data_IF_104279202618
#
_entry.id   IF_104279202618
#
_cell.length_a   1.000
_cell.length_b   1.000
_cell.length_c   1.000
_cell.angle_alpha   90.00
_cell.angle_beta   90.00
_cell.angle_gamma   90.00
#
_symmetry.space_group_name_H-M   'P 1'
#
loop_
_entity.id
_entity.type
_entity.pdbx_description
1 polymer ?
#
# COMPACT_ATOMS: atom_id res chain seq x y z
N UNK A 1 34.26 -40.58 -4.08
CA UNK A 1 35.43 -39.61 -3.65
C UNK A 1 35.51 -38.29 -4.69
N UNK A 2 36.05 -38.21 -5.72
CA UNK A 2 36.32 -37.78 -6.75
C UNK A 2 34.75 -36.57 -7.25
N UNK A 3 33.47 -37.79 -7.49
CA UNK A 3 32.33 -37.40 -8.51
C UNK A 3 31.58 -36.62 -6.96
N UNK A 4 32.05 -36.48 -5.81
CA UNK A 4 31.38 -36.15 -4.44
C UNK A 4 31.86 -34.46 -4.84
N UNK A 5 33.25 -34.83 -4.84
CA UNK A 5 34.05 -33.23 -5.12
C UNK A 5 33.31 -32.33 -6.02
N UNK A 6 33.63 -32.85 -6.82
CA UNK A 6 33.04 -32.11 -8.38
C UNK A 6 31.44 -31.74 -7.93
N UNK A 7 30.32 -32.86 -7.25
CA UNK A 7 28.79 -32.19 -7.37
C UNK A 7 29.50 -30.86 -5.96
N UNK A 8 30.58 -30.78 -4.67
CA UNK A 8 30.56 -29.67 -3.87
C UNK A 8 31.39 -27.98 -4.68
N UNK A 9 31.77 -28.47 -6.02
CA UNK A 9 31.97 -27.22 -6.17
C UNK A 9 30.97 -26.80 -7.42
N UNK A 10 30.04 -27.21 -6.91
CA UNK A 10 28.94 -26.88 -7.92
C UNK A 10 28.57 -28.04 -9.10
N UNK A 11 29.02 -28.21 -9.67
CA UNK A 11 29.13 -29.09 -10.84
C UNK A 11 27.09 -29.86 -10.73
N UNK A 12 26.10 -29.93 -11.57
CA UNK A 12 25.38 -30.04 -11.84
C UNK A 12 25.08 -31.60 -12.55
N UNK A 13 26.35 -32.00 -13.73
CA UNK A 13 26.16 -33.18 -13.87
C UNK A 13 27.65 -33.60 -14.32
N UNK A 14 27.94 -34.68 -14.46
CA UNK A 14 28.88 -35.37 -15.03
C UNK A 14 28.76 -36.28 -15.85
N UNK A 15 30.03 -36.75 -16.70
CA UNK A 15 29.72 -37.67 -17.92
C UNK A 15 31.20 -38.93 -17.78
N UNK A 16 31.06 -39.70 -17.17
CA UNK A 16 32.21 -40.66 -17.49
C UNK A 16 32.56 -41.41 -19.02
N UNK A 17 33.79 -41.53 -19.14
CA UNK A 17 34.29 -42.34 -20.21
C UNK A 17 34.00 -43.85 -20.28
N UNK A 18 33.83 -44.54 -21.30
CA UNK A 18 33.60 -44.07 -23.07
C UNK A 18 31.88 -43.28 -22.96
N UNK A 19 32.23 -42.28 -23.53
CA UNK A 19 31.40 -41.03 -24.08
C UNK A 19 30.36 -42.02 -25.62
N UNK A 20 28.71 -41.89 -24.85
CA UNK A 20 28.44 -42.14 -25.90
C UNK A 20 27.41 -40.98 -26.24
N UNK A 21 27.37 -40.33 -27.57
CA UNK A 21 27.50 -38.91 -27.64
C UNK A 21 25.89 -38.71 -27.69
N UNK A 22 24.85 -39.48 -27.77
CA UNK A 22 23.69 -39.24 -27.82
C UNK A 22 23.37 -39.22 -26.24
N UNK A 23 24.03 -40.01 -25.92
CA UNK A 23 23.21 -40.08 -24.19
C UNK A 23 24.13 -38.48 -23.48
N UNK A 24 25.08 -38.05 -24.13
CA UNK A 24 25.76 -36.67 -23.79
C UNK A 24 24.40 -36.02 -24.08
N UNK A 25 24.50 -35.43 -25.55
CA UNK A 25 23.56 -34.66 -26.44
C UNK A 25 21.74 -34.71 -25.66
N UNK A 26 21.48 -35.32 -24.45
CA UNK A 26 20.02 -35.62 -24.27
C UNK A 26 20.53 -35.28 -22.95
N UNK A 27 21.38 -35.71 -21.95
CA UNK A 27 21.55 -34.89 -20.54
C UNK A 27 21.65 -33.26 -21.05
N UNK A 28 22.56 -32.57 -21.71
CA UNK A 28 22.69 -31.52 -22.19
C UNK A 28 21.55 -30.38 -22.27
N UNK A 29 21.01 -31.06 -23.16
CA UNK A 29 19.55 -30.64 -23.62
C UNK A 29 18.68 -30.51 -22.50
N UNK A 30 19.04 -31.68 -21.61
CA UNK A 30 17.89 -31.41 -20.51
C UNK A 30 17.97 -30.62 -19.52
N UNK A 31 19.43 -30.63 -18.97
CA UNK A 31 20.18 -29.61 -18.14
C UNK A 31 19.94 -28.10 -18.90
N UNK A 32 19.92 -27.98 -19.84
CA UNK A 32 19.62 -26.64 -20.52
C UNK A 32 18.16 -26.34 -20.38
N UNK A 33 17.06 -26.98 -21.02
CA UNK A 33 15.85 -26.87 -20.59
C UNK A 33 14.99 -26.81 -19.32
N UNK A 34 15.76 -27.58 -18.21
CA UNK A 34 15.38 -27.38 -16.99
C UNK A 34 16.01 -26.14 -16.43
N UNK A 35 17.00 -25.45 -17.02
CA UNK A 35 17.53 -24.07 -16.92
C UNK A 35 16.64 -22.73 -17.07
N UNK A 36 16.59 -23.06 -18.55
CA UNK A 36 15.59 -22.16 -19.18
C UNK A 36 14.09 -21.98 -18.08
N UNK A 37 13.83 -23.16 -18.07
CA UNK A 37 11.90 -23.49 -17.26
C UNK A 37 11.89 -22.70 -15.95
N UNK A 38 13.60 -23.22 -15.22
CA UNK A 38 13.73 -22.39 -14.09
C UNK A 38 13.51 -20.95 -14.44
N UNK A 39 14.10 -20.65 -14.87
CA UNK A 39 13.98 -19.03 -15.35
C UNK A 39 12.75 -18.32 -15.60
N UNK A 40 11.97 -19.10 -16.74
CA UNK A 40 10.72 -18.45 -17.21
C UNK A 40 10.14 -18.66 -16.19
N UNK A 41 9.77 -19.70 -14.91
CA UNK A 41 8.91 -19.56 -13.88
C UNK A 41 9.98 -18.33 -12.61
N UNK A 42 10.74 -17.89 -12.69
CA UNK A 42 11.26 -17.31 -11.44
C UNK A 42 10.77 -15.83 -12.45
N UNK A 43 10.87 -15.32 -13.50
CA UNK A 43 10.02 -14.59 -14.23
C UNK A 43 8.55 -14.06 -14.17
N UNK A 44 7.77 -15.20 -14.28
CA UNK A 44 6.40 -15.44 -14.14
C UNK A 44 6.31 -14.85 -12.86
N UNK A 45 7.09 -15.27 -11.65
CA UNK A 45 6.88 -15.10 -10.31
C UNK A 45 7.38 -13.93 -9.85
N UNK A 46 8.33 -13.23 -10.20
CA UNK A 46 8.42 -12.11 -10.17
C UNK A 46 7.49 -10.98 -10.60
N UNK A 47 7.21 -10.98 -12.15
CA UNK A 47 5.63 -10.32 -12.48
C UNK A 47 4.45 -10.32 -11.84
N UNK A 48 4.34 -11.59 -10.96
CA UNK A 48 3.17 -11.69 -10.18
C UNK A 48 3.54 -10.96 -9.11
N UNK A 49 4.34 -10.92 -8.59
CA UNK A 49 4.67 -10.26 -7.25
C UNK A 49 4.81 -8.91 -7.37
N UNK A 50 5.00 -8.46 -8.29
CA UNK A 50 5.22 -7.32 -8.87
C UNK A 50 3.59 -6.43 -9.14
N UNK A 51 3.31 -7.43 -9.77
CA UNK A 51 1.57 -6.97 -9.98
C UNK A 51 0.95 -6.75 -8.79
N UNK A 52 0.94 -7.39 -8.28
CA UNK A 52 -0.03 -7.90 -6.65
C UNK A 52 0.11 -6.80 -5.89
N UNK A 53 1.97 -6.34 -5.99
CA UNK A 53 2.30 -5.35 -4.97
C UNK A 53 1.44 -4.68 -5.57
N UNK A 54 1.77 -3.58 -6.97
CA UNK A 54 1.26 -2.71 -7.33
C UNK A 54 -0.88 -2.54 -7.13
N UNK A 55 -1.01 -3.68 -7.44
CA UNK A 55 -2.65 -3.87 -7.07
C UNK A 55 -3.60 -3.16 -5.52
N UNK A 56 -2.07 -3.44 -4.97
CA UNK A 56 -2.46 -3.17 -3.17
C UNK A 56 -2.46 -1.73 -3.37
N UNK A 57 -0.84 -1.41 -3.65
CA UNK A 57 -0.48 0.43 -3.67
C UNK A 57 -1.86 0.64 -4.39
N UNK A 58 -2.53 0.62 -5.21
CA UNK A 58 -3.37 1.08 -6.18
C UNK A 58 -4.83 1.65 -5.24
N UNK A 59 -4.78 0.18 -4.65
CA UNK A 59 -6.45 -0.07 -3.54
C UNK A 59 -5.63 0.74 -2.58
N UNK A 60 -5.10 0.92 -1.99
CA UNK A 60 -4.72 1.68 -0.71
C UNK A 60 -4.79 3.35 -1.19
N UNK A 61 -4.04 3.86 -3.01
CA UNK A 61 -4.47 4.86 -3.33
C UNK A 61 -5.98 5.61 -3.10
N UNK A 62 -6.89 4.52 -4.13
CA UNK A 62 -7.97 4.90 -4.16
C UNK A 62 -8.86 5.04 -2.89
N UNK A 63 -8.66 4.21 -1.56
CA UNK A 63 -9.35 4.31 -0.94
C UNK A 63 -8.88 5.66 -0.23
N UNK A 64 -7.63 5.98 -0.07
CA UNK A 64 -7.19 7.53 1.13
C UNK A 64 -7.54 7.99 -0.04
N UNK A 65 -7.53 8.45 -0.96
CA UNK A 65 -8.23 9.42 -2.11
C UNK A 65 -9.49 9.77 -1.89
N UNK A 66 -10.50 8.44 -1.71
CA UNK A 66 -11.82 8.57 -1.34
C UNK A 66 -12.04 8.95 0.50
N UNK A 67 -10.88 9.36 1.20
CA UNK A 67 -11.23 9.56 2.37
C UNK A 67 -10.86 11.23 2.57
N UNK A 68 -9.76 11.39 1.56
CA UNK A 68 -9.21 12.86 1.15
C UNK A 68 -10.54 13.93 0.37
N UNK A 69 -10.90 13.28 -0.73
CA UNK A 69 -12.50 13.94 -1.29
C UNK A 69 -13.13 14.03 0.01
N UNK A 70 -13.41 13.18 0.84
CA UNK A 70 -15.02 13.67 1.73
C UNK A 70 -14.27 14.44 3.55
N UNK A 71 -13.06 14.69 3.48
CA UNK A 71 -12.48 15.48 4.54
C UNK A 71 -11.91 16.77 3.85
N UNK A 72 -12.20 17.41 2.13
CA UNK A 72 -11.72 18.30 1.90
C UNK A 72 -10.10 18.53 2.02
N UNK A 73 -9.55 17.85 2.53
CA UNK A 73 -7.82 17.61 2.15
C UNK A 73 -7.51 17.45 1.10
N UNK A 74 -6.53 18.48 1.21
CA UNK A 74 -6.09 18.53 -0.35
C UNK A 74 -5.13 16.96 -0.73
N UNK A 75 -5.58 16.77 -2.40
CA UNK A 75 -5.37 15.16 -2.26
C UNK A 75 -3.75 14.63 -2.44
N UNK A 76 -2.99 15.11 -1.85
CA UNK A 76 -1.24 14.75 -1.83
C UNK A 76 -1.07 14.28 -0.70
N UNK A 77 -1.66 14.76 0.79
CA UNK A 77 -1.52 14.30 2.00
C UNK A 77 -1.27 12.64 2.21
N UNK A 78 -1.90 11.73 1.45
CA UNK A 78 -1.81 10.64 1.62
C UNK A 78 -0.83 10.28 0.92
N UNK A 79 -0.01 10.58 -0.15
CA UNK A 79 0.68 10.23 -0.84
C UNK A 79 2.46 10.82 -0.06
N UNK A 80 2.26 11.82 0.86
CA UNK A 80 2.70 12.36 1.76
C UNK A 80 3.10 11.44 2.97
N UNK A 81 2.77 10.99 3.47
CA UNK A 81 2.34 10.83 4.75
C UNK A 81 3.04 9.44 4.35
N UNK A 82 3.00 8.30 3.49
CA UNK A 82 2.73 7.37 2.89
C UNK A 82 4.81 7.60 2.53
N UNK A 83 5.19 8.34 1.94
CA UNK A 83 6.68 8.86 1.54
C UNK A 83 7.53 9.39 2.77
N UNK A 84 6.95 9.95 3.84
CA UNK A 84 7.58 10.16 5.01
C UNK A 84 7.57 9.49 5.94
N UNK A 85 7.02 8.10 5.93
CA UNK A 85 6.56 7.09 6.96
C UNK A 85 8.00 6.37 6.41
N UNK A 86 8.16 6.26 4.89
CA UNK A 86 8.77 5.43 4.09
C UNK A 86 10.21 5.73 4.51
N UNK A 87 10.75 6.59 4.35
CA UNK A 87 11.58 7.62 4.64
C UNK A 87 12.34 7.10 6.23
N UNK A 88 11.53 7.59 7.44
CA UNK A 88 11.43 7.18 8.52
C UNK A 88 11.47 6.25 8.87
N UNK A 89 10.94 4.86 8.64
CA UNK A 89 11.35 3.56 8.54
C UNK A 89 12.60 3.35 8.46
N UNK A 90 13.18 3.96 7.41
CA UNK A 90 14.55 3.50 6.48
C UNK A 90 15.58 3.52 7.48
N UNK A 91 15.82 5.01 7.82
CA UNK A 91 16.41 5.59 9.05
C UNK A 91 16.40 5.56 10.17
N UNK A 92 15.37 4.69 10.81
CA UNK A 92 14.87 3.97 11.68
C UNK A 92 16.04 2.29 12.12
N UNK A 93 15.72 1.70 10.58
CA UNK A 93 15.55 0.58 10.88
C UNK A 93 17.86 0.56 10.79
N UNK A 94 18.16 1.19 10.03
CA UNK A 94 19.30 1.80 9.94
C UNK A 94 20.30 2.82 11.52
N UNK A 95 19.47 2.78 12.67
CA UNK A 95 19.97 3.52 13.86
C UNK A 95 19.89 2.46 14.63
N UNK A 96 18.73 1.45 14.74
CA UNK A 96 18.68 0.24 16.01
C UNK A 96 17.85 -1.00 15.23
N UNK A 97 18.01 -1.91 15.99
CA UNK A 97 17.36 -3.60 16.01
C UNK A 97 16.57 -3.51 16.80
N UNK A 98 16.28 -2.58 17.68
CA UNK A 98 15.14 -2.72 18.88
C UNK A 98 13.89 -3.33 18.45
N UNK A 99 13.55 -2.48 17.38
CA UNK A 99 12.02 -2.51 17.19
C UNK A 99 11.38 -4.22 16.10
N UNK A 100 12.92 -4.67 16.17
CA UNK A 100 13.05 -5.79 15.10
C UNK A 100 12.21 -5.63 13.93
N UNK A 101 11.93 -5.15 13.10
CA UNK A 101 11.02 -4.36 11.96
C UNK A 101 12.17 -5.37 10.63
N UNK A 102 11.50 -6.36 10.14
CA UNK A 102 11.77 -6.49 8.75
C UNK A 102 11.46 -6.16 7.42
N UNK A 103 11.99 -6.44 6.74
CA UNK A 103 11.90 -6.02 5.10
C UNK A 103 10.74 -5.76 4.70
N UNK A 104 9.69 -6.98 5.27
CA UNK A 104 8.47 -7.23 4.96
C UNK A 104 7.62 -6.23 5.41
N UNK A 105 7.34 -5.91 6.82
CA UNK A 105 7.23 -4.80 8.09
C UNK A 105 7.43 -3.19 7.50
N UNK A 106 8.81 -3.18 6.96
CA UNK A 106 8.60 -1.90 6.24
C UNK A 106 7.98 -1.48 5.37
N UNK A 107 8.09 -2.71 4.21
CA UNK A 107 6.92 -2.34 3.07
C UNK A 107 4.79 -2.07 3.80
N UNK A 108 4.91 -3.32 4.66
CA UNK A 108 3.86 -3.21 4.99
C UNK A 108 3.26 -1.83 5.63
N UNK A 109 3.79 -1.49 6.85
CA UNK A 109 3.87 -0.45 7.63
C UNK A 109 3.45 1.16 6.53
N UNK A 110 4.08 0.90 5.59
CA UNK A 110 4.59 2.35 4.31
C UNK A 110 3.26 2.16 3.83
N UNK A 111 2.96 0.81 3.62
CA UNK A 111 1.38 0.96 2.51
C UNK A 111 0.21 1.30 3.69
N UNK A 112 -0.12 0.65 4.65
CA UNK A 112 -0.61 1.10 6.30
C UNK A 112 -1.11 2.23 6.00
N UNK A 113 0.06 3.03 6.19
CA UNK A 113 0.48 4.64 6.58
C UNK A 113 -0.98 5.18 5.66
N UNK A 114 -1.38 5.02 4.58
CA UNK A 114 -2.09 5.47 3.90
C UNK A 114 -3.86 5.49 4.22
N UNK A 115 -4.26 4.49 5.35
CA UNK A 115 -5.19 3.98 5.58
C UNK A 115 -5.52 4.38 7.06
N UNK A 116 -4.49 5.48 7.69
CA UNK A 116 -4.70 5.92 8.84
C UNK A 116 -6.15 6.79 9.41
N UNK A 117 -6.42 7.53 8.53
CA UNK A 117 -7.60 8.21 8.28
C UNK A 117 -9.11 7.13 7.73
N UNK A 118 -8.65 6.08 7.29
CA UNK A 118 -10.16 5.58 6.61
C UNK A 118 -11.49 5.43 7.56
N UNK A 119 -11.39 5.99 8.68
CA UNK A 119 -12.08 5.93 9.96
C UNK A 119 -13.24 7.63 9.81
N UNK A 120 -12.44 8.21 8.91
CA UNK A 120 -13.21 9.49 8.60
C UNK A 120 -14.52 9.21 7.75
N UNK A 121 -14.53 8.46 6.75
CA UNK A 121 -15.64 7.65 6.00
C UNK A 121 -16.94 7.39 7.04
N UNK A 122 -17.31 7.37 8.19
CA UNK A 122 -18.09 7.59 8.82
C UNK A 122 -18.02 8.59 10.13
N UNK A 123 -17.98 9.39 9.66
CA UNK A 123 -17.92 10.89 10.36
C UNK A 123 -18.67 11.74 9.61
N UNK A 124 -19.47 12.25 10.01
CA UNK A 124 -20.65 13.27 9.36
C UNK A 124 -19.91 14.61 8.49
N UNK A 125 -19.95 14.86 6.92
CA UNK A 125 -19.56 15.65 6.40
C UNK A 125 -19.54 17.03 6.66
N UNK A 126 -20.73 17.51 7.53
CA UNK A 126 -20.63 18.65 7.96
C UNK A 126 -19.89 19.01 8.66
N UNK A 127 -19.46 17.78 9.65
CA UNK A 127 -18.00 18.24 10.57
C UNK A 127 -16.84 18.37 10.09
N UNK A 128 -16.46 17.69 8.98
CA UNK A 128 -15.30 17.31 8.47
C UNK A 128 -15.11 18.65 7.39
N UNK A 129 -15.88 19.22 6.76
CA UNK A 129 -15.41 20.08 6.04
C UNK A 129 -16.26 21.55 6.09
N UNK A 130 -16.16 21.53 7.74
CA UNK A 130 -16.78 22.54 8.38
C UNK A 130 -15.29 23.72 8.24
N UNK A 131 -15.81 25.10 7.96
CA UNK A 131 -14.62 26.73 6.94
C UNK A 131 -14.27 26.97 8.65
N UNK A 132 -14.89 26.35 10.00
CA UNK A 132 -14.92 27.43 11.18
C UNK A 132 -13.64 25.97 12.19
N UNK A 133 -13.15 26.23 13.25
CA UNK A 133 -12.76 25.58 14.31
C UNK A 133 -13.89 24.83 14.69
N UNK A 134 -13.82 23.54 14.88
CA UNK A 134 -14.92 22.76 15.57
C UNK A 134 -14.98 22.97 16.86
N UNK A 135 -16.25 22.56 18.02
CA UNK A 135 -16.52 22.95 18.97
C UNK A 135 -15.88 21.45 19.58
N UNK A 136 -15.36 21.68 21.07
CA UNK A 136 -15.23 20.58 21.64
C UNK A 136 -15.85 19.15 21.53
N UNK A 137 -17.23 19.10 21.35
CA UNK A 137 -18.13 18.33 20.90
C UNK A 137 -17.71 17.67 19.33
N UNK A 138 -18.04 18.32 18.72
CA UNK A 138 -17.60 17.93 17.62
C UNK A 138 -15.78 17.42 16.99
N UNK A 139 -15.18 18.04 18.03
CA UNK A 139 -13.30 17.40 18.03
C UNK A 139 -13.71 15.80 18.58
N UNK A 140 -14.31 15.63 19.66
CA UNK A 140 -14.30 14.73 20.34
C UNK A 140 -15.33 13.18 19.29
N UNK A 141 -15.98 13.93 18.56
CA UNK A 141 -16.88 13.35 17.16
C UNK A 141 -15.47 12.98 16.03
N UNK A 142 -14.72 13.84 15.87
CA UNK A 142 -13.38 13.83 14.69
C UNK A 142 -12.67 12.57 15.44
N UNK A 143 -12.21 12.78 16.79
CA UNK A 143 -10.89 11.58 17.38
C UNK A 143 -11.79 10.19 17.29
N UNK A 144 -13.04 10.01 17.11
CA UNK A 144 -13.46 8.62 16.98
C UNK A 144 -12.97 7.85 15.42
N UNK A 145 -12.54 8.68 14.86
CA UNK A 145 -11.97 8.07 13.15
C UNK A 145 -10.98 7.16 13.89
N UNK A 146 -10.35 7.45 14.82
CA UNK A 146 -9.24 6.14 14.79
C UNK A 146 -9.52 5.02 15.57
N UNK A 147 -10.77 5.19 16.40
CA UNK A 147 -11.34 3.78 16.73
C UNK A 147 -12.52 3.22 15.75
N UNK A 148 -12.80 4.07 14.86
CA UNK A 148 -13.62 3.59 14.13
C UNK A 148 -12.95 3.07 12.61
N UNK A 149 -12.00 3.76 12.36
CA UNK A 149 -10.51 2.96 11.07
C UNK A 149 -10.36 1.68 11.31
N UNK A 150 -9.93 1.48 12.75
CA UNK A 150 -9.27 0.18 13.34
C UNK A 150 -10.37 -1.16 13.58
N UNK A 151 -11.49 -0.60 13.74
CA UNK A 151 -12.92 -1.44 13.58
C UNK A 151 -13.08 -1.84 12.58
N UNK A 152 -13.31 -0.71 11.00
CA UNK A 152 -13.25 -1.16 9.76
C UNK A 152 -12.92 -2.12 9.06
N UNK A 153 -11.53 -2.01 9.69
CA UNK A 153 -10.48 -2.83 9.19
C UNK A 153 -10.62 -4.08 10.35
N UNK A 154 -10.51 -4.42 11.60
CA UNK A 154 -10.62 -5.81 12.08
C UNK A 154 -11.76 -6.11 12.04
N UNK A 155 -13.02 -5.66 11.54
CA UNK A 155 -14.36 -6.54 10.90
C UNK A 155 -14.01 -7.17 9.69
N UNK A 156 -12.64 -7.64 9.16
CA UNK A 156 -12.49 -8.07 8.05
C UNK A 156 -12.02 -9.53 8.79
N UNK A 157 -12.51 -10.48 8.88
CA UNK A 157 -12.10 -11.52 9.43
C UNK A 157 -11.18 -12.81 8.91
N UNK A 158 -10.87 -12.55 7.48
CA UNK A 158 -10.44 -13.21 6.44
C UNK A 158 -9.09 -12.84 6.72
N UNK A 159 -8.57 -11.54 7.02
CA UNK A 159 -7.32 -10.67 6.46
C UNK A 159 -6.53 -10.44 7.78
N UNK A 160 -7.03 -10.98 9.21
CA UNK A 160 -6.63 -10.54 9.94
C UNK A 160 -5.46 -10.72 10.58
N UNK A 161 -4.55 -11.92 9.63
CA UNK A 161 -2.75 -12.88 9.88
C UNK A 161 -2.05 -11.86 9.08
N UNK A 162 -2.96 -11.14 8.12
CA UNK A 162 -1.82 -10.54 7.41
C UNK A 162 -1.00 -9.25 7.48
N UNK A 163 0.66 -8.84 7.55
CA UNK A 163 1.01 -8.01 7.91
C UNK A 163 0.77 -6.30 7.74
N UNK A 164 0.10 -6.12 6.68
CA UNK A 164 -0.77 -4.92 6.32
C UNK A 164 -1.47 -4.72 7.27
N UNK A 165 -2.86 -5.61 7.70
CA UNK A 165 -3.62 -5.59 8.39
C UNK A 165 -3.35 -4.94 9.73
N UNK A 166 -2.51 -5.76 10.69
CA UNK A 166 -2.33 -5.71 11.48
C UNK A 166 -1.90 -4.07 12.12
N UNK A 167 -0.97 -3.60 11.03
CA UNK A 167 0.25 -2.73 11.05
C UNK A 167 -0.95 -1.27 10.54
N UNK A 168 -1.78 -1.46 9.66
CA UNK A 168 -3.40 -0.74 9.28
C UNK A 168 -3.89 -0.43 11.00
N UNK A 169 -4.28 -1.37 11.67
CA UNK A 169 -5.47 -1.78 12.72
C UNK A 169 -4.33 -1.20 13.81
N UNK A 170 -3.29 -0.79 13.56
CA UNK A 170 -2.57 -0.66 14.77
C UNK A 170 -2.17 1.46 14.73
N UNK A 171 -1.85 1.55 13.27
CA UNK A 171 -1.94 2.71 12.84
C UNK A 171 -3.34 3.54 12.90
N UNK A 172 -4.04 3.30 12.79
CA UNK A 172 -5.89 3.77 12.35
C UNK A 172 -5.87 3.72 13.95
N UNK A 173 -5.56 3.01 14.84
CA UNK A 173 -6.23 3.24 16.36
C UNK A 173 -4.87 4.14 17.07
N UNK A 174 -3.86 4.13 16.73
CA UNK A 174 -3.06 4.80 17.68
C UNK A 174 -2.02 6.15 16.75
N UNK A 175 -2.27 6.88 15.59
CA UNK A 175 -1.37 7.44 15.27
C UNK A 175 -1.56 8.77 15.69
N UNK A 176 -2.28 9.09 16.72
CA UNK A 176 -2.83 10.38 17.51
C UNK A 176 -2.47 10.03 18.87
N UNK A 177 -2.01 9.03 19.46
CA UNK A 177 -1.50 8.95 20.70
C UNK A 177 -0.01 9.93 20.37
N UNK A 178 0.58 10.14 21.75
CA UNK A 178 1.74 11.00 22.00
C UNK A 178 2.56 10.22 23.09
N UNK A 179 3.89 10.91 22.86
CA UNK A 179 4.85 10.37 23.62
C UNK A 179 4.91 10.39 25.22
N UNK A 180 4.37 11.18 25.37
CA UNK A 180 3.81 11.73 26.88
C UNK A 180 2.98 11.36 27.28
N UNK A 181 1.73 10.68 26.26
CA UNK A 181 0.53 9.83 26.89
C UNK A 181 -0.50 10.71 26.88
N UNK A 182 -0.70 12.27 26.66
CA UNK A 182 -1.37 13.07 25.99
C UNK A 182 -1.96 12.58 25.30
N UNK A 183 -1.97 11.72 24.17
CA UNK A 183 -2.55 12.02 23.11
C UNK A 183 -3.90 10.99 23.22
N UNK A 184 -4.47 10.33 21.89
CA UNK A 184 -6.01 9.60 22.25
C UNK A 184 -5.54 8.45 21.58
N UNK A 185 -6.19 7.09 21.43
CA UNK A 185 -7.64 7.48 22.23
C UNK A 185 -7.62 6.69 23.14
N UNK A 186 -6.77 5.90 23.75
CA UNK A 186 -6.33 5.21 24.89
C UNK A 186 -5.53 5.99 25.86
N UNK A 187 -4.44 6.79 25.31
CA UNK A 187 -3.69 7.83 26.07
C UNK A 187 -2.46 6.60 26.64
N UNK A 188 -1.74 5.82 25.30
CA UNK A 188 -0.81 4.89 25.63
C UNK A 188 0.38 6.07 25.64
N UNK A 189 1.34 5.73 26.33
CA UNK A 189 2.77 6.32 26.68
C UNK A 189 4.04 5.48 26.28
N UNK A 190 4.93 6.30 25.63
CA UNK A 190 6.23 5.85 25.45
C UNK A 190 5.83 4.80 24.25
N UNK A 191 7.16 3.55 24.80
CA UNK A 191 6.88 2.41 23.74
C UNK A 191 5.80 1.69 24.26
N UNK A 192 4.23 1.78 24.44
CA UNK A 192 3.24 0.96 24.69
C UNK A 192 2.14 1.41 23.14
N UNK A 193 3.17 2.55 22.96
CA UNK A 193 2.19 2.91 21.60
C UNK A 193 3.09 2.20 20.38
N UNK A 194 2.39 0.99 19.82
CA UNK A 194 3.22 0.76 18.52
C UNK A 194 4.14 1.52 17.92
N UNK A 195 4.88 0.76 17.80
CA UNK A 195 6.74 1.66 16.87
C UNK A 195 5.53 2.37 15.08
N UNK A 196 4.95 1.14 14.40
CA UNK A 196 3.59 1.67 13.16
C UNK A 196 3.24 3.19 13.75
N UNK A 197 2.51 3.43 14.47
CA UNK A 197 1.75 4.33 14.88
C UNK A 197 2.28 5.61 15.45
N UNK A 198 3.59 5.39 15.85
CA UNK A 198 4.45 6.23 16.39
C UNK A 198 5.04 7.29 15.07
N UNK A 199 5.71 6.33 13.86
CA UNK A 199 6.36 6.39 12.60
C UNK A 199 5.28 7.86 12.02
N UNK A 200 4.07 6.78 11.84
CA UNK A 200 3.06 7.46 11.40
C UNK A 200 2.15 9.09 11.57
N UNK A 201 2.29 9.21 12.86
CA UNK A 201 2.20 10.03 13.89
C UNK A 201 2.99 11.46 13.53
N UNK A 202 4.11 11.11 13.43
CA UNK A 202 5.78 12.03 12.55
C UNK A 202 5.26 12.50 11.64
N UNK A 203 4.85 11.42 10.66
CA UNK A 203 4.71 11.63 9.57
C UNK A 203 3.31 12.66 9.30
N UNK A 204 2.28 12.33 9.53
CA UNK A 204 0.90 13.00 9.41
C UNK A 204 1.03 14.37 10.40
N UNK A 205 1.93 14.90 10.89
CA UNK A 205 2.15 15.90 11.85
C UNK A 205 2.69 16.79 10.51
N UNK A 206 4.20 16.08 10.16
CA UNK A 206 4.91 16.93 9.36
C UNK A 206 4.29 17.76 8.04
N UNK A 207 2.92 16.40 7.48
CA UNK A 207 2.60 17.10 6.45
C UNK A 207 1.56 18.19 6.91
N UNK A 208 0.86 17.65 7.74
CA UNK A 208 -0.02 18.80 8.65
C UNK A 208 0.25 20.40 8.33
N UNK A 209 1.48 20.23 8.81
CA UNK A 209 2.73 21.40 8.66
C UNK A 209 3.01 21.85 7.47
N UNK A 210 3.83 21.19 6.34
CA UNK A 210 3.89 21.46 5.34
C UNK A 210 3.34 22.03 4.36
N UNK A 211 2.03 21.27 4.13
CA UNK A 211 1.03 21.34 3.41
C UNK A 211 -0.38 22.80 3.54
N UNK A 212 -0.14 23.11 2.06
CA UNK A 212 -1.34 23.94 2.19
C UNK A 212 -3.41 23.36 2.48
N UNK A 213 -3.51 24.04 2.88
CA UNK A 213 -4.94 23.71 3.90
C UNK A 213 -6.26 24.31 3.18
N UNK A 214 -7.32 24.32 2.99
CA UNK A 214 -8.85 25.58 2.65
C UNK A 214 -8.06 26.66 3.50
N UNK A 215 -8.00 26.59 5.10
CA UNK A 215 -7.99 27.43 6.31
C UNK A 215 -6.57 27.67 6.64
N UNK A 216 -5.34 27.20 6.29
CA UNK A 216 -3.96 27.44 6.44
C UNK A 216 -3.06 27.55 5.26
N UNK A 217 -2.31 28.19 5.81
CA UNK A 217 -1.09 27.95 4.47
C UNK A 217 -0.15 27.62 4.94
N UNK A 218 0.82 26.89 4.28
CA UNK A 218 1.97 25.85 4.58
C UNK A 218 3.06 26.67 5.36
N UNK A 219 3.36 25.66 6.36
CA UNK A 219 4.95 26.32 6.75
C UNK A 219 6.23 26.25 6.40
N UNK A 220 7.03 27.02 6.90
CA UNK A 220 8.25 26.58 6.07
C UNK A 220 8.77 25.15 6.41
N UNK A 221 9.44 24.56 5.74
CA UNK A 221 10.32 23.29 6.46
C UNK A 221 11.01 23.58 8.05
N UNK A 222 11.57 24.77 7.99
CA UNK A 222 12.43 24.85 9.03
C UNK A 222 11.14 25.18 10.28
N UNK A 223 10.51 26.03 9.67
CA UNK A 223 9.58 26.42 11.20
C UNK A 223 9.08 25.03 11.51
N UNK A 224 8.01 24.77 10.10
CA UNK A 224 7.54 23.03 11.01
C UNK A 224 8.27 21.33 11.33
N UNK A 225 9.74 21.77 11.48
CA UNK A 225 10.92 20.90 12.12
C UNK A 225 10.79 22.01 13.85
N UNK A 226 11.28 22.77 13.95
CA UNK A 226 11.33 23.77 15.00
C UNK A 226 9.52 23.47 15.86
N UNK A 227 8.38 23.52 15.58
CA UNK A 227 7.39 23.17 16.12
C UNK A 227 6.96 21.99 16.29
N UNK A 228 8.10 20.60 15.55
CA UNK A 228 7.59 19.57 15.91
C UNK A 228 8.75 19.47 17.00
N UNK A 229 9.80 19.84 16.95
CA UNK A 229 10.74 19.49 18.00
C UNK A 229 10.80 20.19 19.53
N UNK A 230 9.78 21.34 19.62
CA UNK A 230 9.25 22.18 20.78
C UNK A 230 8.21 21.35 20.98
N UNK A 231 7.67 20.15 20.93
CA UNK A 231 6.19 19.92 21.41
C UNK A 231 5.09 20.75 21.19
N UNK A 232 5.16 21.83 20.50
CA UNK A 232 3.73 22.66 19.89
C UNK A 232 3.23 21.93 19.38
N UNK A 233 2.65 20.46 18.75
CA UNK A 233 2.49 19.49 17.85
C UNK A 233 2.38 18.42 18.20
N UNK A 234 2.49 17.96 19.63
CA UNK A 234 2.27 17.30 20.65
C UNK A 234 4.33 16.65 21.01
N UNK A 235 4.06 15.34 21.86
CA UNK A 235 5.41 14.77 22.29
C UNK A 235 5.50 13.45 21.40
N UNK A 236 6.98 13.66 20.57
CA UNK A 236 7.08 12.46 19.41
C UNK A 236 8.36 11.37 20.45
N UNK A 237 8.60 10.38 20.02
CA UNK A 237 10.05 9.54 20.21
C UNK A 237 11.05 9.84 19.63
N UNK A 238 12.22 10.46 20.96
CA UNK A 238 13.15 11.26 20.10
C UNK A 238 14.25 10.44 19.76
N UNK A 239 14.30 9.01 19.27
CA UNK A 239 14.77 8.45 18.56
C UNK A 239 14.11 8.36 16.24
N UNK A 240 12.87 9.13 16.59
CA UNK A 240 12.07 9.69 15.87
C UNK A 240 12.34 10.71 15.32
N UNK A 241 12.84 11.60 16.07
CA UNK A 241 12.74 13.07 15.73
C UNK A 241 14.63 13.39 15.39
N UNK A 242 15.31 12.30 15.85
CA UNK A 242 16.82 12.18 15.52
C UNK A 242 16.66 12.00 13.62
N UNK A 243 15.74 10.63 13.90
CA UNK A 243 15.47 10.10 12.11
C UNK A 243 14.79 11.31 11.07
N UNK A 244 13.97 12.40 11.97
CA UNK A 244 13.62 13.46 10.93
C UNK A 244 14.40 14.09 10.27
N UNK A 245 15.21 14.90 11.56
CA UNK A 245 16.58 15.74 11.68
C UNK A 245 17.61 14.72 10.34
N UNK A 246 17.67 13.76 10.66
CA UNK A 246 18.83 12.96 9.11
C UNK A 246 17.95 13.02 7.88
N UNK A 247 17.28 12.77 8.12
CA UNK A 247 16.14 12.75 6.63
C UNK A 247 15.91 14.07 5.89
N UNK A 248 15.94 14.96 6.59
CA UNK A 248 15.12 16.40 6.52
C UNK A 248 15.69 16.83 4.96
N UNK A 249 16.91 16.82 4.43
CA UNK A 249 16.95 16.97 3.50
C UNK A 249 16.51 16.96 1.98
N UNK A 250 16.89 14.73 2.49
CA UNK A 250 16.25 14.54 1.40
C UNK A 250 14.71 14.28 1.01
N UNK A 251 14.01 14.40 2.42
CA UNK A 251 12.40 14.54 2.17
C UNK A 251 12.20 16.00 1.94
N UNK A 252 12.62 17.11 2.02
CA UNK A 252 12.39 18.24 1.58
C UNK A 252 12.27 17.87 -0.22
N UNK A 253 13.55 17.45 -0.49
CA UNK A 253 13.95 17.26 -1.91
C UNK A 253 12.62 16.55 -2.77
N UNK A 254 11.94 15.16 -1.95
CA UNK A 254 11.32 14.35 -2.48
C UNK A 254 10.22 14.71 -2.68
N UNK A 255 9.42 15.68 -1.55
CA UNK A 255 8.09 16.05 -1.95
C UNK A 255 8.09 17.25 -2.58
N UNK A 256 9.22 17.55 -3.01
CA UNK A 256 8.66 18.66 -3.82
C UNK A 256 8.88 18.28 -5.22
N UNK A 257 9.05 16.56 -5.35
CA UNK A 257 9.16 16.29 -6.40
C UNK A 257 7.46 15.72 -6.82
N UNK A 258 6.91 15.19 -5.73
CA UNK A 258 5.43 14.33 -5.60
C UNK A 258 4.67 15.20 -6.78
N UNK A 259 4.72 16.88 -6.66
CA UNK A 259 3.31 17.03 -7.68
C UNK A 259 3.29 16.85 -9.10
N UNK A 260 4.76 16.59 -9.58
CA UNK A 260 5.40 15.73 -10.69
C UNK A 260 4.68 14.94 -11.10
N UNK A 261 4.93 14.05 -9.86
CA UNK A 261 4.37 12.18 -10.12
C UNK A 261 2.62 12.20 -10.32
N UNK A 262 2.21 12.91 -9.97
CA UNK A 262 0.85 13.19 -9.98
C UNK A 262 -0.05 12.81 -11.12
N UNK A 263 0.82 13.01 -12.39
CA UNK A 263 -0.04 13.05 -13.36
C UNK A 263 -0.02 11.28 -14.05
N UNK A 264 1.01 10.24 -13.07
CA UNK A 264 0.52 9.07 -13.12
C UNK A 264 -0.45 8.53 -12.93
N UNK A 265 -1.10 9.11 -11.24
CA UNK A 265 -2.23 8.39 -10.62
C UNK A 265 -3.59 9.34 -10.89
N UNK A 266 -3.34 10.31 -12.18
CA UNK A 266 -4.71 10.98 -12.64
C UNK A 266 -5.55 10.41 -12.75
N UNK A 267 -5.73 8.88 -13.09
CA UNK A 267 -6.34 7.50 -13.57
C UNK A 267 -7.10 7.27 -12.02
N UNK A 268 -6.57 6.81 -11.25
CA UNK A 268 -7.26 6.89 -9.83
C UNK A 268 -8.12 7.92 -9.41
N UNK A 269 -7.75 8.80 -9.17
CA UNK A 269 -7.71 10.43 -9.02
C UNK A 269 -9.71 10.43 -9.62
N UNK A 270 -9.51 10.69 -11.00
CA UNK A 270 -10.47 10.50 -11.96
C UNK A 270 -11.91 10.01 -11.55
N UNK A 271 -10.99 8.41 -11.64
CA UNK A 271 -12.20 7.54 -10.81
C UNK A 271 -13.09 7.62 -9.96
N UNK A 272 -12.06 8.00 -8.71
CA UNK A 272 -12.76 8.54 -7.00
C UNK A 272 -13.76 10.29 -7.19
N UNK A 273 -13.09 10.81 -8.52
CA UNK A 273 -14.03 12.43 -8.23
C UNK A 273 -15.33 12.19 -9.35
N UNK A 274 -15.25 11.12 -10.49
CA UNK A 274 -16.20 10.61 -11.48
C UNK A 274 -17.39 9.50 -10.50
N UNK A 275 -16.73 9.06 -9.26
CA UNK A 275 -17.76 8.28 -8.41
C UNK A 275 -18.20 9.55 -7.30
N UNK A 276 -17.66 10.29 -7.08
CA UNK A 276 -18.37 11.47 -6.32
C UNK A 276 -18.83 12.16 -6.66
N UNK A 277 -19.04 12.29 -7.89
CA UNK A 277 -19.61 13.32 -9.17
C UNK A 277 -20.86 13.24 -9.78
N UNK A 278 -20.75 11.52 -9.54
CA UNK A 278 -22.36 10.90 -10.36
C UNK A 278 -23.09 10.45 -8.45
N UNK A 279 -23.11 11.09 -7.61
CA UNK A 279 -23.85 11.05 -6.68
C UNK A 279 -25.40 11.40 -6.80
N UNK A 280 -25.94 11.97 -8.13
CA UNK A 280 -27.40 12.09 -8.71
C UNK A 280 -27.57 10.63 -9.13
N UNK A 281 -28.31 9.88 -8.70
CA UNK A 281 -29.36 8.93 -9.23
C UNK A 281 -28.94 7.79 -10.22
N UNK A 282 -27.12 7.40 -10.55
CA UNK A 282 -27.35 6.57 -11.52
C UNK A 282 -25.98 5.43 -11.59
N UNK A 283 -25.48 5.57 -10.06
CA UNK A 283 -24.42 5.02 -10.32
C UNK A 283 -24.08 3.82 -10.23
N UNK A 284 -25.28 2.92 -9.93
CA UNK A 284 -25.34 1.72 -10.08
C UNK A 284 -25.36 1.28 -11.59
N UNK A 285 -25.80 1.61 -12.49
CA UNK A 285 -25.73 1.85 -14.24
C UNK A 285 -24.31 1.92 -14.74
N UNK A 286 -23.58 3.14 -14.20
CA UNK A 286 -22.40 3.43 -15.07
C UNK A 286 -21.10 2.42 -14.67
N UNK A 287 -21.14 1.55 -13.38
CA UNK A 287 -20.57 1.12 -12.79
C UNK A 287 -20.72 -0.14 -13.40
N UNK A 288 -22.09 -0.62 -13.70
CA UNK A 288 -22.23 -2.21 -14.88
C UNK A 288 -21.38 -1.49 -16.43
N UNK A 289 -21.70 -0.46 -16.77
CA UNK A 289 -21.34 0.03 -18.08
C UNK A 289 -19.94 -0.03 -17.75
N UNK A 290 -18.70 0.19 -17.15
CA UNK A 290 -17.18 0.36 -16.45
C UNK A 290 -17.10 -1.13 -16.94
N UNK A 291 -17.91 -1.87 -15.62
CA UNK A 291 -17.97 -3.46 -15.83
C UNK A 291 -17.81 -4.26 -16.92
N UNK A 292 -18.25 -3.69 -17.84
CA UNK A 292 -19.01 -4.56 -19.20
C UNK A 292 -17.93 -3.98 -20.52
N UNK A 293 -17.71 -2.74 -20.12
CA UNK A 293 -16.30 -2.41 -20.81
C UNK A 293 -14.76 -3.44 -20.66
N UNK A 294 -14.70 -3.35 -19.29
CA UNK A 294 -13.49 -4.04 -18.97
C UNK A 294 -13.65 -5.01 -19.16
N UNK A 295 -15.04 -6.09 -18.99
CA UNK A 295 -15.03 -7.57 -19.71
C UNK A 295 -14.67 -7.69 -21.01
N UNK A 296 -15.33 -6.68 -22.06
CA UNK A 296 -15.11 -6.56 -23.85
C UNK A 296 -13.50 -6.50 -23.83
N UNK A 297 -12.82 -5.61 -23.09
CA UNK A 297 -11.42 -5.07 -23.46
C UNK A 297 -10.73 -6.64 -23.01
N UNK A 298 -10.78 -7.60 -21.90
CA UNK A 298 -10.28 -8.52 -21.42
C UNK A 298 -10.81 -9.74 -22.52
N UNK A 299 -12.18 -9.50 -23.17
CA UNK A 299 -12.33 -10.52 -24.03
C UNK A 299 -11.59 -10.61 -25.38
N UNK A 300 -11.52 -9.15 -26.34
CA UNK A 300 -10.50 -8.65 -27.06
C UNK A 300 -9.42 -9.10 -26.98
N UNK A 301 -8.70 -9.30 -25.92
CA UNK A 301 -6.94 -9.44 -25.14
C UNK A 301 -7.26 -10.62 -25.48
N UNK A 302 -8.06 -11.28 -25.31
CA UNK A 302 -7.79 -13.29 -24.90
C UNK A 302 -8.02 -13.44 -26.49
N UNK A 303 -8.69 -12.74 -27.03
CA UNK A 303 -9.22 -13.74 -28.33
C UNK A 303 -7.84 -12.79 -29.22
N UNK A 304 -6.79 -12.40 -28.79
CA UNK A 304 -5.88 -11.71 -29.67
C UNK A 304 -4.11 -12.40 -28.99
N UNK A 305 -4.21 -12.95 -27.59
CA UNK A 305 -3.20 -13.36 -27.16
C UNK A 305 -3.66 -15.10 -26.80
N UNK A 306 -4.29 -15.53 -27.39
CA UNK A 306 -4.34 -17.12 -27.17
C UNK A 306 -4.97 -17.77 -25.70
N UNK A 307 -4.91 -16.50 -24.47
CA UNK A 307 -5.43 -16.92 -23.35
C UNK A 307 -6.31 -17.69 -22.90
N UNK A 308 -6.07 -18.18 -21.87
CA UNK A 308 -7.65 -19.00 -21.14
C UNK A 308 -7.48 -18.77 -20.20
N UNK A 309 -8.93 -18.04 -19.97
CA UNK A 309 -9.37 -17.58 -18.89
C UNK A 309 -10.70 -18.16 -18.58
N UNK A 310 -11.13 -17.84 -17.26
CA UNK A 310 -12.87 -18.72 -17.02
C UNK A 310 -13.14 -17.41 -15.73
N UNK A 311 -14.00 -16.66 -15.68
CA UNK A 311 -15.04 -16.34 -15.06
C UNK A 311 -16.13 -17.11 -13.98
N UNK A 312 -16.11 -17.04 -13.01
CA UNK A 312 -17.46 -17.77 -11.96
C UNK A 312 -18.21 -16.95 -11.59
N UNK A 313 -19.48 -16.93 -11.97
CA UNK A 313 -20.46 -15.66 -11.02
C UNK A 313 -21.60 -17.00 -10.51
N UNK A 314 -21.81 -15.91 -8.93
CA UNK A 314 -22.34 -16.95 -8.12
C UNK A 314 -23.74 -16.67 -7.97
N UNK A 315 -24.33 -15.76 -8.98
CA UNK A 315 -25.63 -15.05 -8.87
C UNK A 315 -26.12 -15.04 -10.67
N UNK A 316 -26.46 -15.67 -11.08
CA UNK A 316 -26.77 -17.20 -11.15
C UNK A 316 -25.38 -17.61 -11.31
N UNK A 317 -25.33 -19.03 -10.89
CA UNK A 317 -24.24 -20.18 -11.04
C UNK A 317 -23.87 -20.14 -12.78
N UNK A 318 -22.99 -19.55 -13.12
CA UNK A 318 -22.67 -19.44 -14.50
C UNK A 318 -20.81 -19.80 -14.24
N UNK A 319 -20.15 -20.02 -15.37
CA UNK A 319 -19.24 -19.93 -15.72
C UNK A 319 -19.16 -19.84 -17.42
N UNK A 320 -18.00 -18.21 -17.49
CA UNK A 320 -17.78 -17.78 -18.99
C UNK A 320 -16.73 -18.60 -18.92
N UNK A 321 -16.33 -18.86 -20.39
CA UNK A 321 -14.51 -19.50 -20.56
C UNK A 321 -14.65 -18.70 -22.33
N UNK A 322 -13.10 -18.20 -21.88
CA UNK A 322 -12.62 -18.08 -23.36
C UNK A 322 -12.87 -18.46 -24.56
N UNK A 323 -12.85 -17.92 -25.39
CA UNK A 323 -12.99 -19.18 -26.99
C UNK A 323 -11.52 -20.27 -27.05
N UNK A 324 -10.70 -19.52 -26.79
CA UNK A 324 -9.51 -20.85 -26.73
C UNK A 324 -9.94 -21.72 -25.58
N UNK A 325 -10.06 -21.49 -24.30
CA UNK A 325 -10.61 -22.05 -22.95
C UNK A 325 -12.05 -23.02 -23.79
N UNK A 326 -12.59 -22.79 -24.62
CA UNK A 326 -13.60 -23.74 -24.69
C UNK A 326 -13.29 -24.57 -25.82
N UNK A 327 -12.81 -23.80 -26.50
CA UNK A 327 -11.83 -25.09 -27.26
C UNK A 327 -10.96 -26.10 -27.10
N UNK A 328 -10.46 -25.49 -26.03
CA UNK A 328 -9.70 -27.06 -25.49
C UNK A 328 -10.30 -28.03 -24.53
N UNK A 329 -11.02 -27.16 -23.62
CA UNK A 329 -11.93 -28.00 -22.90
C UNK A 329 -12.96 -28.80 -22.85
N UNK A 330 -13.21 -28.52 -24.86
CA UNK A 330 -14.80 -28.95 -25.13
C UNK A 330 -16.05 -28.53 -24.18
N UNK A 331 -15.89 -27.64 -23.42
CA UNK A 331 -17.46 -27.04 -22.77
C UNK A 331 -17.98 -26.15 -23.39
N UNK A 332 -18.89 -25.93 -24.01
CA UNK A 332 -19.80 -25.11 -24.41
C UNK A 332 -20.33 -24.00 -23.07
N UNK A 333 -20.71 -22.65 -23.80
CA UNK A 333 -20.83 -21.24 -23.11
C UNK A 333 -22.42 -22.18 -22.26
#
# INVERSE_FOLDING_TARGET
AYIDKTFKLGAVDYVSRPFVPNVIRRRIMNTVLLHTKKQQLMSVLADRFYRQEKNTELMVDILGHAVECRSGEGGTHMTHVILVTGLLLQCLVGKTDRYHLEREDIGAIRMASGLHDIGKLQIPEEILTKPHSLTPEEYEIVKRHTQIGAKLITDLPIYQNERLVKYAIEICRWHHERWNGEGYPDGLKGDAIPIAAQVVSVADVYDALTSERCYKEAFSHEKSMRMIHSGECGSFNPLLLECLDEIAVRLQKELSVVPHLDQGHSEARRTVEELYASRSEDSTTRVAIQLEEERGKRQFFSELTDELWFEYTTNPDAIALSASASKRTGLSK
#
